data_IF_377971151833
#
_entry.id   IF_377971151833
#
_cell.length_a   1.000
_cell.length_b   1.000
_cell.length_c   1.000
_cell.angle_alpha   90.00
_cell.angle_beta   90.00
_cell.angle_gamma   90.00
#
_symmetry.space_group_name_H-M   'P 1'
#
loop_
_entity.id
_entity.type
_entity.pdbx_description
1 polymer ?
#
# COMPACT_ATOMS: atom_id res chain seq x y z
N UNK A 1 -5.81 -57.41 -77.24
CA UNK A 1 -6.88 -57.00 -76.50
C UNK A 1 -6.10 -56.85 -75.26
N UNK A 2 -5.82 -55.42 -74.65
CA UNK A 2 -5.02 -55.58 -73.57
C UNK A 2 -5.96 -54.84 -72.45
N UNK A 3 -5.91 -55.48 -71.63
CA UNK A 3 -6.46 -54.58 -70.38
C UNK A 3 -5.81 -53.51 -69.27
N UNK A 4 -5.88 -52.72 -69.28
CA UNK A 4 -5.66 -51.76 -68.24
C UNK A 4 -5.83 -51.79 -67.20
N UNK A 5 -5.10 -51.81 -66.13
CA UNK A 5 -5.52 -51.79 -64.58
C UNK A 5 -4.67 -50.36 -64.14
N UNK A 6 -6.55 -50.03 -63.19
CA UNK A 6 -6.10 -48.74 -62.58
C UNK A 6 -5.37 -48.77 -61.35
N UNK A 7 -4.72 -48.69 -61.23
CA UNK A 7 -4.06 -48.46 -59.79
C UNK A 7 -4.36 -47.19 -58.70
N UNK A 8 -5.87 -46.94 -57.92
CA UNK A 8 -5.90 -46.05 -57.01
C UNK A 8 -5.34 -45.99 -55.89
N UNK A 9 -4.15 -45.51 -55.66
CA UNK A 9 -3.35 -45.08 -54.94
C UNK A 9 -4.07 -44.07 -53.72
N UNK A 10 -4.78 -44.38 -52.72
CA UNK A 10 -5.10 -43.78 -51.61
C UNK A 10 -4.34 -43.52 -50.47
N UNK A 11 -3.95 -41.96 -50.79
CA UNK A 11 -2.69 -40.97 -49.76
C UNK A 11 -3.43 -40.73 -48.18
N UNK A 12 -3.21 -41.71 -47.16
CA UNK A 12 -3.87 -41.22 -46.33
C UNK A 12 -2.95 -40.51 -45.45
N UNK A 13 -3.64 -38.98 -45.10
CA UNK A 13 -3.29 -37.88 -44.61
C UNK A 13 -3.54 -38.06 -43.35
N UNK A 14 -2.25 -38.70 -42.40
CA UNK A 14 -2.15 -38.38 -40.83
C UNK A 14 -2.23 -36.80 -40.41
N UNK A 15 -3.40 -36.16 -40.16
CA UNK A 15 -3.35 -35.11 -39.71
C UNK A 15 -2.96 -35.40 -38.07
N UNK A 16 -1.62 -35.30 -37.49
CA UNK A 16 -1.22 -35.06 -36.10
C UNK A 16 -2.02 -33.89 -35.36
N UNK A 17 -2.68 -34.27 -34.93
CA UNK A 17 -3.17 -33.17 -34.10
C UNK A 17 -2.19 -33.02 -33.30
N UNK A 18 -1.11 -32.15 -32.75
CA UNK A 18 -0.51 -31.83 -31.61
C UNK A 18 -1.65 -30.61 -31.12
N UNK A 19 -2.57 -31.42 -30.26
CA UNK A 19 -2.88 -30.95 -28.77
C UNK A 19 -1.78 -30.22 -27.73
N UNK A 20 -1.98 -28.63 -28.44
CA UNK A 20 -1.59 -28.06 -27.26
C UNK A 20 -2.20 -27.76 -25.96
N UNK A 21 -2.07 -28.51 -25.05
CA UNK A 21 -2.78 -28.51 -23.58
C UNK A 21 -2.41 -27.24 -23.05
N UNK A 22 -3.28 -26.01 -23.78
CA UNK A 22 -3.37 -24.69 -22.62
C UNK A 22 -3.35 -25.72 -21.11
N UNK A 23 -2.21 -25.05 -20.53
CA UNK A 23 -1.55 -25.36 -19.12
C UNK A 23 -2.93 -24.60 -18.29
N UNK A 24 -3.59 -24.81 -17.50
CA UNK A 24 -4.79 -24.64 -16.87
C UNK A 24 -3.92 -23.66 -15.91
N UNK A 25 -3.90 -22.47 -16.54
CA UNK A 25 -3.83 -20.72 -15.46
C UNK A 25 -3.93 -21.24 -13.63
N UNK A 26 -3.34 -21.71 -12.73
CA UNK A 26 -3.54 -21.83 -11.06
C UNK A 26 -4.68 -20.94 -10.86
N UNK A 27 -5.27 -21.14 -10.05
CA UNK A 27 -6.23 -20.24 -9.57
C UNK A 27 -5.42 -19.60 -8.90
N UNK A 28 -5.66 -18.18 -8.77
CA UNK A 28 -4.73 -17.01 -7.63
C UNK A 28 -5.05 -17.25 -5.96
N UNK A 29 -3.84 -17.25 -5.49
CA UNK A 29 -3.82 -17.52 -4.17
C UNK A 29 -4.12 -16.22 -3.34
N UNK A 30 -4.44 -16.05 -2.76
CA UNK A 30 -4.97 -14.88 -1.62
C UNK A 30 -4.24 -14.80 -0.44
N UNK A 31 -3.49 -13.79 0.27
CA UNK A 31 -3.50 -14.28 1.72
C UNK A 31 -3.76 -12.65 2.30
N UNK A 32 -4.23 -12.77 3.83
CA UNK A 32 -4.15 -11.03 4.48
C UNK A 32 -3.26 -11.03 5.14
N UNK A 33 -2.72 -9.94 5.53
CA UNK A 33 -1.63 -9.32 6.14
C UNK A 33 -2.39 -9.97 7.84
N UNK A 34 -1.30 -10.67 8.26
CA UNK A 34 -1.72 -10.98 9.80
C UNK A 34 -0.96 -10.05 10.95
N UNK A 35 0.32 -9.54 10.58
CA UNK A 35 0.84 -8.69 11.33
C UNK A 35 0.72 -6.88 11.55
N UNK A 36 0.77 -6.45 12.79
CA UNK A 36 1.31 -4.93 12.72
C UNK A 36 1.86 -4.35 11.26
N UNK A 37 2.33 -4.75 11.04
CA UNK A 37 3.52 -4.75 9.73
C UNK A 37 4.18 -6.39 8.85
N UNK A 38 4.45 -6.18 7.73
CA UNK A 38 5.48 -7.55 7.36
C UNK A 38 6.40 -6.58 6.29
N UNK A 39 7.25 -7.74 6.56
CA UNK A 39 8.76 -6.92 5.81
C UNK A 39 8.75 -7.75 4.54
N UNK A 40 8.89 -6.91 3.18
CA UNK A 40 8.58 -6.83 1.38
C UNK A 40 9.99 -6.82 1.25
N UNK A 41 10.97 -8.01 1.13
CA UNK A 41 12.40 -8.10 0.50
C UNK A 41 12.51 -8.06 -1.04
N UNK A 42 13.41 -7.57 -1.53
CA UNK A 42 13.83 -8.17 -2.62
C UNK A 42 13.89 -9.65 -3.64
N UNK A 43 14.66 -10.18 -2.38
CA UNK A 43 14.46 -11.62 -2.44
C UNK A 43 14.47 -12.38 -1.56
N UNK A 44 13.89 -13.22 -1.43
CA UNK A 44 13.73 -14.56 -0.52
C UNK A 44 14.87 -15.11 0.47
N UNK A 45 15.36 -13.43 1.18
CA UNK A 45 16.61 -13.94 2.11
C UNK A 45 16.31 -12.86 3.37
N UNK A 46 16.88 -13.06 4.37
CA UNK A 46 16.74 -12.06 5.77
C UNK A 46 17.95 -10.68 5.21
N UNK A 47 19.17 -11.04 4.46
CA UNK A 47 19.82 -9.86 4.41
C UNK A 47 19.72 -9.12 3.26
N UNK A 48 18.68 -9.71 2.18
CA UNK A 48 18.27 -8.71 1.30
C UNK A 48 17.51 -7.70 1.68
N UNK A 49 17.42 -6.48 0.91
CA UNK A 49 17.24 -5.70 1.34
C UNK A 49 15.60 -5.35 1.24
N UNK A 50 15.60 -4.43 1.85
CA UNK A 50 13.98 -4.12 2.72
C UNK A 50 13.24 -3.28 1.20
N UNK A 51 12.43 -3.78 0.58
CA UNK A 51 11.78 -2.87 -0.44
C UNK A 51 10.53 -1.88 -0.22
N UNK A 52 9.52 -2.90 0.80
CA UNK A 52 8.51 -2.37 1.27
C UNK A 52 7.95 -2.60 2.73
N UNK A 53 6.72 -2.12 3.68
CA UNK A 53 6.28 -2.84 4.12
C UNK A 53 4.50 -2.81 3.96
N UNK A 54 3.74 -3.97 4.01
CA UNK A 54 2.28 -3.62 4.29
C UNK A 54 2.09 -4.29 5.14
N UNK A 55 0.90 -3.65 5.70
CA UNK A 55 0.00 -3.15 7.56
C UNK A 55 -0.92 -4.52 7.20
N UNK A 56 -1.47 -4.59 8.54
CA UNK A 56 -2.47 -5.56 8.90
C UNK A 56 -3.75 -5.21 7.87
N UNK A 57 -4.44 -6.33 7.88
CA UNK A 57 -5.45 -6.33 7.03
C UNK A 57 -5.68 -6.15 5.34
N UNK A 58 -3.90 -5.97 4.88
CA UNK A 58 -4.29 -5.73 3.43
C UNK A 58 -4.13 -6.87 2.81
N UNK A 59 -4.96 -6.99 1.64
CA UNK A 59 -5.02 -8.24 0.85
C UNK A 59 -4.23 -7.74 -0.01
N UNK A 60 -3.00 -9.65 -0.24
CA UNK A 60 -2.13 -9.80 -1.10
C UNK A 60 -2.76 -10.83 -2.17
N UNK A 61 -2.13 -11.32 -3.14
CA UNK A 61 -1.43 -12.41 -4.03
C UNK A 61 -0.62 -12.63 -4.16
N UNK A 62 -0.61 -13.78 -3.72
CA UNK A 62 0.83 -15.19 -3.68
C UNK A 62 0.78 -15.57 -4.76
N UNK A 63 1.97 -15.19 -5.75
CA UNK A 63 2.18 -15.09 -7.24
C UNK A 63 3.38 -16.50 -6.96
N UNK A 64 4.35 -16.71 -6.09
CA UNK A 64 5.58 -17.36 -6.06
C UNK A 64 5.85 -18.24 -4.42
N UNK A 65 6.73 -19.34 -4.20
CA UNK A 65 7.08 -19.73 -3.16
C UNK A 65 8.11 -20.02 -3.25
N UNK A 66 8.80 -19.84 -1.95
CA UNK A 66 10.50 -20.76 -1.30
C UNK A 66 10.51 -21.24 -0.24
N UNK A 67 10.45 -22.28 -0.12
CA UNK A 67 10.29 -22.67 1.32
C UNK A 67 9.14 -21.76 2.45
N UNK A 68 9.97 -21.08 3.16
CA UNK A 68 9.06 -20.63 3.88
C UNK A 68 8.72 -18.79 3.56
N UNK A 69 9.41 -18.35 2.48
CA UNK A 69 8.85 -17.01 1.43
C UNK A 69 7.68 -16.95 1.04
N UNK A 70 6.96 -16.51 1.05
CA UNK A 70 5.90 -15.62 -0.58
C UNK A 70 6.54 -14.27 -0.69
N UNK A 71 6.49 -14.93 -2.80
CA UNK A 71 6.47 -13.83 -3.53
C UNK A 71 4.93 -12.95 -3.79
N UNK A 72 4.54 -12.00 -2.75
CA UNK A 72 3.55 -11.34 -3.37
C UNK A 72 3.29 -9.86 -4.02
N UNK A 73 2.32 -9.78 -4.33
CA UNK A 73 2.11 -8.09 -5.22
C UNK A 73 0.43 -7.76 -4.00
N UNK A 74 1.20 -6.26 -3.59
CA UNK A 74 0.44 -6.05 -2.61
C UNK A 74 -0.84 -4.59 -3.45
N UNK A 75 -1.70 -4.64 -2.92
CA UNK A 75 -2.40 -3.27 -3.33
C UNK A 75 -1.85 -1.79 -3.25
N UNK A 76 -2.04 -1.71 -4.98
CA UNK A 76 -1.14 -1.14 -5.78
C UNK A 76 -0.23 -0.81 -6.23
N UNK A 77 -0.05 -2.31 -7.22
CA UNK A 77 0.47 -3.70 -7.74
C UNK A 77 2.50 -3.13 -7.07
N UNK A 78 2.51 -3.73 -6.06
CA UNK A 78 4.06 -3.98 -5.61
C UNK A 78 4.72 -5.37 -5.37
N UNK A 79 5.32 -5.85 -6.12
CA UNK A 79 5.52 -6.92 -5.86
C UNK A 79 7.20 -7.46 -4.81
N UNK A 80 7.04 -8.17 -4.15
CA UNK A 80 8.03 -8.37 -3.50
C UNK A 80 7.81 -9.57 -2.52
N UNK A 81 8.93 -10.05 -1.95
CA UNK A 81 9.19 -11.23 -0.96
C UNK A 81 9.02 -11.06 0.67
N UNK A 82 8.16 -11.48 0.96
CA UNK A 82 7.81 -11.63 3.09
C UNK A 82 7.80 -13.27 3.56
N UNK A 83 7.57 -13.66 4.58
CA UNK A 83 7.89 -14.77 5.38
C UNK A 83 6.47 -14.79 5.13
N UNK A 84 6.25 -16.40 5.32
CA UNK A 84 4.55 -16.72 5.54
C UNK A 84 4.05 -16.59 6.58
N UNK A 85 5.29 -16.08 7.92
CA UNK A 85 4.41 -16.18 9.29
C UNK A 85 3.88 -14.62 9.05
N UNK A 86 3.68 -14.10 8.13
CA UNK A 86 3.17 -12.47 8.36
C UNK A 86 1.85 -12.62 7.44
N UNK A 87 1.19 -14.04 6.80
CA UNK A 87 0.32 -14.21 6.28
C UNK A 87 -0.79 -15.22 6.70
N UNK A 88 -1.83 -14.94 6.67
CA UNK A 88 -3.13 -15.59 6.53
C UNK A 88 -3.80 -15.91 5.21
N UNK A 89 -3.29 -17.43 4.65
CA UNK A 89 -3.96 -17.48 3.26
C UNK A 89 -5.20 -17.77 3.60
N UNK A 90 -6.51 -17.47 2.34
CA UNK A 90 -7.12 -17.92 2.45
C UNK A 90 -7.91 -18.18 1.14
N UNK A 91 -8.69 -19.21 1.52
CA UNK A 91 -9.42 -19.70 0.00
C UNK A 91 -10.69 -18.85 -0.37
N UNK A 92 -11.25 -18.75 -1.66
CA UNK A 92 -12.26 -17.99 -2.36
C UNK A 92 -12.63 -17.40 -1.57
N UNK A 93 -13.98 -18.19 -0.52
CA UNK A 93 -14.83 -18.52 0.27
C UNK A 93 -14.42 -17.49 1.46
N UNK A 94 -13.41 -17.61 1.96
CA UNK A 94 -12.84 -16.79 3.48
C UNK A 94 -12.43 -15.68 2.72
N UNK A 95 -11.89 -15.36 1.57
CA UNK A 95 -11.36 -13.69 1.01
C UNK A 95 -12.53 -13.08 0.81
N UNK A 96 -14.29 -13.58 0.25
CA UNK A 96 -14.91 -13.18 -0.10
C UNK A 96 -15.57 -12.90 1.51
N UNK A 97 -16.07 -13.73 2.44
CA UNK A 97 -16.32 -13.04 3.78
C UNK A 97 -15.18 -11.89 3.93
N UNK A 98 -14.34 -12.20 4.42
CA UNK A 98 -13.26 -11.28 4.74
C UNK A 98 -13.56 -9.91 4.05
N UNK A 99 -13.48 -9.66 2.89
CA UNK A 99 -13.63 -8.51 2.26
C UNK A 99 -15.12 -8.22 2.38
N UNK A 100 -16.01 -8.70 2.34
CA UNK A 100 -17.81 -7.88 2.98
C UNK A 100 -18.21 -8.17 4.19
N UNK A 101 -17.24 -8.44 5.49
CA UNK A 101 -17.02 -8.07 6.45
C UNK A 101 -16.86 -6.46 7.01
N UNK A 102 -18.13 -6.05 7.78
CA UNK A 102 -17.35 -4.81 8.43
C UNK A 102 -16.30 -4.51 8.77
N UNK A 103 -15.41 -3.66 9.08
CA UNK A 103 -13.92 -3.14 9.23
C UNK A 103 -13.91 -1.60 10.31
N UNK A 104 -12.84 -1.89 10.84
CA UNK A 104 -12.47 -0.75 11.32
C UNK A 104 -10.94 -0.46 10.73
N UNK A 105 -9.89 0.56 11.42
CA UNK A 105 -8.82 1.06 10.89
C UNK A 105 -8.28 1.94 12.16
N UNK A 106 -7.24 1.46 12.60
CA UNK A 106 -6.44 1.84 13.57
C UNK A 106 -5.85 3.56 13.22
N UNK A 107 -6.11 4.50 13.75
CA UNK A 107 -6.45 5.79 13.45
C UNK A 107 -5.24 6.39 14.35
N UNK A 108 -4.84 5.55 15.98
CA UNK A 108 -3.37 6.12 15.89
C UNK A 108 -1.92 6.03 15.59
N UNK A 109 -1.12 6.48 16.12
CA UNK A 109 0.30 6.11 15.56
C UNK A 109 0.75 4.75 16.16
N UNK A 110 0.14 4.60 17.47
CA UNK A 110 0.73 3.05 17.78
C UNK A 110 -0.40 2.41 19.22
N UNK A 111 -0.59 1.24 18.91
CA UNK A 111 -1.72 0.72 19.93
C UNK A 111 -1.33 -0.79 20.11
N UNK A 112 -2.35 -1.09 21.11
CA UNK A 112 -2.80 -3.08 20.86
C UNK A 112 -3.96 -3.67 21.18
N UNK A 113 -3.98 -4.91 20.49
CA UNK A 113 -5.57 -5.22 20.79
C UNK A 113 -5.20 -6.37 22.20
N UNK A 114 -5.96 -5.67 22.78
CA UNK A 114 -6.02 -6.99 24.40
C UNK A 114 -6.96 -7.84 24.46
N UNK A 115 -6.62 -8.77 25.12
CA UNK A 115 -7.32 -9.88 25.61
C UNK A 115 -9.28 -9.72 26.38
N UNK A 116 -8.74 -8.57 26.85
CA UNK A 116 -9.88 -7.88 27.61
C UNK A 116 -10.00 -6.31 28.00
N UNK A 117 -11.21 -5.80 27.93
CA UNK A 117 -11.20 -4.60 27.70
C UNK A 117 -10.96 -3.55 28.93
N UNK A 118 -9.75 -3.76 28.93
CA UNK A 118 -8.22 -3.03 30.06
C UNK A 118 -7.10 -2.71 29.30
N UNK A 119 -6.74 -1.64 29.72
CA UNK A 119 -5.22 -1.21 29.57
C UNK A 119 -4.06 -2.23 30.46
N UNK A 120 -4.64 -3.03 31.51
CA UNK A 120 -3.75 -3.79 32.35
C UNK A 120 -3.76 -5.46 31.76
N UNK A 121 -4.78 -5.75 30.68
CA UNK A 121 -5.09 -7.40 30.13
C UNK A 121 -3.44 -7.31 29.36
N UNK A 122 -3.35 -8.55 29.04
CA UNK A 122 -2.41 -9.43 28.25
C UNK A 122 -2.70 -8.58 26.23
N UNK A 123 -1.42 -8.27 26.03
CA UNK A 123 -2.13 -7.77 24.65
C UNK A 123 -1.69 -9.04 23.27
N UNK A 124 -2.42 -8.90 22.99
CA UNK A 124 -2.75 -10.00 21.84
C UNK A 124 -2.01 -9.77 20.85
N UNK A 125 -2.03 -8.29 20.27
CA UNK A 125 -0.84 -7.68 19.29
C UNK A 125 -0.64 -6.46 19.31
N UNK A 126 0.15 -5.94 18.73
CA UNK A 126 0.45 -4.56 18.60
C UNK A 126 -0.14 -4.10 17.27
N UNK A 127 -0.44 -2.49 17.25
CA UNK A 127 -1.27 -1.88 15.89
C UNK A 127 -0.27 -0.89 15.76
N UNK A 128 -0.33 -0.43 14.57
CA UNK A 128 0.13 0.52 13.74
C UNK A 128 -0.62 1.55 13.44
N UNK A 129 -0.64 2.43 13.14
CA UNK A 129 -2.12 3.82 12.28
C UNK A 129 -1.43 2.95 10.93
N UNK A 130 -2.95 2.91 10.55
CA UNK A 130 -3.75 2.07 9.00
C UNK A 130 -3.64 0.62 9.42
N UNK A 131 -3.68 -0.06 10.22
CA UNK A 131 -3.90 -1.40 10.65
C UNK A 131 -5.45 -1.95 10.12
N UNK A 132 -6.00 -2.61 9.80
CA UNK A 132 -7.39 -2.77 9.61
C UNK A 132 -7.69 -4.57 10.00
N UNK A 133 -8.64 -4.07 11.06
CA UNK A 133 -9.75 -5.43 11.95
C UNK A 133 -10.58 -5.54 11.25
N UNK A 134 -11.75 -6.76 11.61
CA UNK A 134 -12.56 -7.01 11.23
C UNK A 134 -13.61 -6.38 12.60
N UNK A 135 -14.76 -6.12 12.40
CA UNK A 135 -15.62 -5.40 13.63
C UNK A 135 -16.20 -6.97 14.14
N UNK A 136 -16.36 -7.10 15.46
CA UNK A 136 -17.25 -8.04 16.01
C UNK A 136 -18.17 -8.13 16.53
N UNK A 137 -19.91 -8.11 15.74
CA UNK A 137 -20.87 -7.68 16.10
C UNK A 137 -21.81 -8.29 14.81
N UNK A 138 -23.13 -7.14 14.87
CA UNK A 138 -24.13 -7.60 14.20
C UNK A 138 -24.80 -6.35 13.24
N UNK A 139 -25.15 -6.81 11.88
CA UNK A 139 -25.58 -6.04 11.13
C UNK A 139 -24.71 -6.38 9.84
N UNK A 140 -25.03 -5.86 8.81
CA UNK A 140 -24.60 -5.14 7.42
C UNK A 140 -23.50 -4.42 7.51
N UNK A 141 -22.79 -4.10 6.38
CA UNK A 141 -21.68 -3.51 6.73
C UNK A 141 -22.29 -1.61 6.90
N UNK A 142 -23.37 -1.59 6.28
CA UNK A 142 -23.73 0.07 6.48
C UNK A 142 -24.50 0.42 7.43
N UNK A 143 -25.16 -0.87 8.41
CA UNK A 143 -25.87 -0.49 10.10
C UNK A 143 -25.29 -1.90 10.71
N UNK A 144 -24.05 -1.66 10.91
CA UNK A 144 -23.08 -2.84 11.76
C UNK A 144 -23.37 -1.98 13.00
N UNK A 145 -23.59 -2.89 13.63
CA UNK A 145 -23.25 -2.41 15.20
C UNK A 145 -22.09 -3.40 16.40
N UNK A 146 -21.50 -3.03 16.29
CA UNK A 146 -20.16 -3.79 17.03
C UNK A 146 -20.42 -3.92 18.41
N UNK A 147 -19.82 -4.99 19.12
CA UNK A 147 -19.60 -5.26 20.20
C UNK A 147 -19.11 -4.45 20.74
N UNK A 148 -19.67 -3.49 22.06
CA UNK A 148 -18.71 -2.40 22.59
C UNK A 148 -18.95 -2.37 23.82
N UNK A 149 -17.74 -2.27 24.88
CA UNK A 149 -18.15 -2.29 26.88
C UNK A 149 -16.86 -1.14 26.84
N UNK A 150 -18.12 -0.40 27.22
CA UNK A 150 -17.92 0.92 28.18
C UNK A 150 -16.63 1.72 26.56
N UNK A 151 -15.60 2.35 26.73
CA UNK A 151 -15.13 2.61 25.55
C UNK A 151 -14.04 1.73 24.52
N UNK A 152 -13.97 0.21 24.43
CA UNK A 152 -13.66 -0.36 24.24
C UNK A 152 -14.70 -1.13 23.32
N UNK A 153 -14.21 -1.31 21.77
CA UNK A 153 -14.67 -2.64 20.44
C UNK A 153 -14.18 -3.44 20.67
N UNK A 154 -14.91 -4.67 20.60
CA UNK A 154 -13.96 -5.72 20.11
C UNK A 154 -14.04 -6.10 18.69
N UNK A 155 -12.69 -6.27 18.19
CA UNK A 155 -12.11 -7.03 16.59
C UNK A 155 -11.95 -7.89 16.75
N UNK A 156 -11.68 -8.52 15.33
CA UNK A 156 -11.41 -10.04 15.01
C UNK A 156 -10.43 -9.68 14.45
N UNK A 157 -9.65 -10.35 14.04
CA UNK A 157 -7.87 -10.00 13.56
C UNK A 157 -7.90 -10.92 12.36
N UNK A 158 -6.89 -10.95 11.41
CA UNK A 158 -6.88 -11.71 10.51
C UNK A 158 -6.94 -13.08 11.10
N UNK A 159 -5.51 -13.11 11.90
CA UNK A 159 -5.28 -14.33 12.20
C UNK A 159 -6.71 -15.62 13.39
N UNK A 160 -7.84 -14.82 13.20
CA UNK A 160 -8.89 -15.59 13.99
C UNK A 160 -8.98 -15.07 15.33
N UNK A 161 -8.19 -14.55 16.05
CA UNK A 161 -8.09 -13.95 17.25
C UNK A 161 -9.13 -13.33 17.12
N UNK A 162 -9.77 -12.98 18.79
CA UNK A 162 -10.45 -12.33 19.16
C UNK A 162 -10.53 -10.90 20.10
N UNK A 163 -10.03 -9.68 20.20
CA UNK A 163 -9.48 -8.98 21.29
C UNK A 163 -10.16 -7.27 21.27
N UNK A 164 -10.02 -6.50 22.01
CA UNK A 164 -11.00 -5.42 21.96
C UNK A 164 -9.30 -4.11 21.95
N UNK A 165 -9.98 -3.71 21.68
CA UNK A 165 -9.03 -1.83 20.90
C UNK A 165 -9.96 -0.59 21.63
N UNK A 166 -9.29 -0.11 22.02
CA UNK A 166 -9.84 1.78 22.41
C UNK A 166 -10.64 1.67 21.14
N UNK A 167 -12.15 2.26 21.63
CA UNK A 167 -12.89 2.98 20.62
C UNK A 167 -12.70 4.26 19.58
N UNK A 168 -12.09 5.09 20.75
CA UNK A 168 -11.24 6.61 20.21
C UNK A 168 -10.32 6.01 19.00
N UNK A 169 -9.76 5.24 19.70
CA UNK A 169 -8.32 4.73 18.88
C UNK A 169 -8.86 4.07 17.09
N UNK A 170 -10.08 3.96 16.62
CA UNK A 170 -10.24 3.15 15.82
C UNK A 170 -11.60 4.13 14.89
N UNK A 171 -11.81 4.27 13.72
CA UNK A 171 -12.70 4.76 12.87
C UNK A 171 -13.20 3.55 11.71
N UNK A 172 -15.13 2.98 11.49
CA UNK A 172 -15.23 2.57 10.59
C UNK A 172 -14.13 2.74 9.38
N UNK A 173 -14.36 1.46 8.55
CA UNK A 173 -13.11 1.39 7.33
C UNK A 173 -14.46 0.67 5.86
N UNK A 174 -14.58 1.37 5.22
CA UNK A 174 -15.00 1.30 3.85
C UNK A 174 -14.51 1.28 2.76
N UNK A 175 -13.04 0.89 3.13
CA UNK A 175 -12.25 0.95 1.83
C UNK A 175 -11.41 2.26 1.41
N UNK A 176 -10.77 2.16 0.43
CA UNK A 176 -9.71 3.61 0.13
C UNK A 176 -9.95 3.71 -1.13
N UNK A 177 -10.12 5.00 -1.47
CA UNK A 177 -9.82 5.93 -2.84
C UNK A 177 -9.11 5.74 -3.24
N UNK A 178 -8.68 4.81 -4.22
CA UNK A 178 -7.15 4.46 -5.07
C UNK A 178 -6.78 5.67 -6.24
N UNK A 179 -5.80 6.34 -5.93
CA UNK A 179 -5.78 7.29 -7.09
C UNK A 179 -4.14 6.48 -7.73
N UNK A 180 -4.15 5.93 -9.38
CA UNK A 180 -3.76 5.45 -9.90
C UNK A 180 -2.87 6.23 -10.87
N UNK A 181 -1.97 5.82 -11.81
CA UNK A 181 -1.49 6.20 -12.78
C UNK A 181 -2.15 6.99 -14.12
N UNK A 182 -1.98 8.06 -14.24
CA UNK A 182 -3.16 8.16 -15.27
C UNK A 182 -4.55 8.70 -15.28
N UNK A 183 -5.38 8.08 -13.83
CA UNK A 183 -6.17 9.12 -13.78
C UNK A 183 -6.37 10.33 -12.97
N UNK A 184 -6.40 11.36 -14.23
CA UNK A 184 -6.69 12.72 -14.08
C UNK A 184 -8.00 12.77 -13.45
N UNK A 185 -8.05 13.85 -12.80
CA UNK A 185 -9.30 14.62 -12.24
C UNK A 185 -10.61 14.33 -12.49
N UNK A 186 -11.21 12.88 -12.38
CA UNK A 186 -12.41 12.44 -11.78
C UNK A 186 -12.70 13.04 -10.06
N UNK A 187 -11.68 13.26 -9.25
CA UNK A 187 -11.98 13.63 -8.19
C UNK A 187 -11.11 14.04 -7.11
N UNK A 188 -10.68 15.49 -7.32
CA UNK A 188 -9.87 16.17 -6.72
C UNK A 188 -9.80 16.11 -5.33
N UNK A 189 -8.49 16.44 -4.63
CA UNK A 189 -9.05 16.13 -2.99
C UNK A 189 -9.17 17.66 -3.00
N UNK A 190 -10.50 17.52 -2.04
CA UNK A 190 -10.45 18.90 -1.11
C UNK A 190 -9.75 19.54 -0.07
N UNK A 191 -9.06 20.54 -0.54
CA UNK A 191 -8.81 21.37 0.69
C UNK A 191 -8.56 21.09 1.56
N UNK A 192 -9.94 20.64 2.47
CA UNK A 192 -10.23 20.19 3.98
C UNK A 192 -9.46 18.97 3.72
N UNK A 193 -9.84 17.98 3.47
CA UNK A 193 -9.08 16.69 3.14
C UNK A 193 -7.51 16.93 3.14
N UNK A 194 -6.98 17.72 1.97
CA UNK A 194 -5.76 17.89 2.24
C UNK A 194 -5.15 18.45 3.31
N UNK A 195 -5.67 19.39 4.21
CA UNK A 195 -5.10 20.03 5.75
C UNK A 195 -5.31 18.79 6.38
N UNK A 196 -6.24 17.96 6.45
CA UNK A 196 -6.28 16.79 7.13
C UNK A 196 -5.07 15.84 7.25
N UNK A 197 -4.22 15.34 6.40
CA UNK A 197 -3.80 15.05 5.22
C UNK A 197 -1.86 15.31 5.53
N UNK A 198 -1.76 16.90 5.22
CA UNK A 198 -1.02 17.34 6.21
C UNK A 198 -1.00 17.63 7.59
N UNK A 199 -1.76 17.85 8.37
CA UNK A 199 -1.84 17.78 10.09
C UNK A 199 -1.52 15.64 10.11
N UNK A 200 -2.10 15.07 9.39
CA UNK A 200 -1.70 13.48 9.42
C UNK A 200 0.21 13.48 9.22
N UNK A 201 0.59 14.28 8.14
CA UNK A 201 2.26 14.08 7.79
C UNK A 201 2.59 14.27 9.23
N UNK A 202 2.40 15.50 9.88
CA UNK A 202 2.87 16.59 11.17
C UNK A 202 3.23 15.59 12.18
N UNK A 203 2.03 14.74 12.66
CA UNK A 203 1.87 13.33 13.58
C UNK A 203 3.17 12.71 13.64
N UNK A 204 4.23 12.70 12.24
CA UNK A 204 4.67 11.33 12.11
C UNK A 204 6.24 12.85 12.11
N UNK A 205 6.18 13.79 12.04
CA UNK A 205 7.72 14.46 12.38
C UNK A 205 8.56 14.29 13.74
N UNK A 206 9.62 14.03 13.10
CA UNK A 206 10.95 13.20 14.36
C UNK A 206 10.99 11.93 13.95
N UNK A 207 10.27 10.95 13.28
CA UNK A 207 10.24 9.66 12.79
C UNK A 207 11.18 9.50 12.49
N UNK A 208 12.36 8.31 12.37
CA UNK A 208 13.43 8.47 11.47
C UNK A 208 13.06 7.70 10.18
N UNK A 209 13.93 8.05 9.10
CA UNK A 209 14.25 7.68 7.83
C UNK A 209 14.31 6.06 7.88
N UNK A 210 13.40 5.28 7.22
CA UNK A 210 13.68 3.83 6.97
C UNK A 210 13.67 3.51 5.78
N UNK A 211 14.59 2.85 4.89
CA UNK A 211 14.63 2.36 3.64
C UNK A 211 13.28 1.17 3.54
N UNK A 212 12.28 1.78 2.58
CA UNK A 212 11.16 0.95 2.83
C UNK A 212 10.01 1.10 3.54
N UNK A 213 10.10 1.58 4.46
CA UNK A 213 9.31 1.98 5.53
C UNK A 213 8.10 2.75 5.43
N UNK A 214 7.05 2.24 5.67
CA UNK A 214 5.47 2.24 5.85
C UNK A 214 4.72 2.72 7.13
N UNK A 215 5.25 2.60 8.31
CA UNK A 215 5.04 2.91 9.53
C UNK A 215 5.57 4.20 10.15
N UNK A 216 4.57 4.46 11.62
CA UNK A 216 5.15 5.28 12.07
C UNK A 216 6.05 4.84 13.08
N UNK A 217 7.37 3.59 12.82
CA UNK A 217 8.25 3.24 13.48
C UNK A 217 9.53 3.65 12.63
N UNK A 218 8.95 3.85 11.79
CA UNK A 218 10.47 4.59 10.45
C UNK A 218 9.59 4.48 9.04
N UNK A 219 9.80 5.59 8.79
CA UNK A 219 9.11 5.57 7.26
C UNK A 219 10.36 6.55 6.10
N UNK A 220 10.03 6.06 5.00
CA UNK A 220 10.79 6.26 3.58
C UNK A 220 10.25 7.54 3.25
N UNK A 221 10.52 8.57 2.29
CA UNK A 221 9.95 9.60 1.51
C UNK A 221 8.37 9.23 1.16
N UNK A 222 8.53 8.72 0.30
CA UNK A 222 6.97 8.26 -0.44
C UNK A 222 6.38 7.23 0.47
N UNK A 223 6.75 6.78 1.62
CA UNK A 223 5.85 5.83 2.52
C UNK A 223 5.63 7.13 3.28
N UNK A 224 5.89 8.27 3.73
CA UNK A 224 5.39 9.19 4.96
C UNK A 224 4.42 9.69 3.95
N UNK A 225 4.65 10.20 2.84
CA UNK A 225 3.52 10.66 2.26
C UNK A 225 2.30 9.48 1.59
N UNK A 226 2.60 8.63 1.53
CA UNK A 226 1.63 7.49 1.21
C UNK A 226 0.73 7.20 2.85
N UNK A 227 1.40 7.04 3.49
CA UNK A 227 0.52 6.92 5.14
C UNK A 227 -0.21 7.80 5.45
N UNK A 228 0.38 9.14 4.51
CA UNK A 228 -0.59 10.21 5.41
C UNK A 228 -1.58 10.51 4.86
N UNK A 229 -1.60 10.00 3.43
CA UNK A 229 -3.14 9.76 2.25
C UNK A 229 -3.63 8.96 2.69
N UNK A 230 -3.01 7.71 3.20
CA UNK A 230 -4.06 6.00 3.91
C UNK A 230 -4.90 6.35 4.83
N UNK A 231 -4.55 7.01 5.69
CA UNK A 231 -4.98 7.68 6.86
C UNK A 231 -5.78 8.15 6.87
N UNK A 232 -6.31 9.36 5.57
CA UNK A 232 -7.22 10.04 5.58
C UNK A 232 -8.15 9.63 4.01
N UNK A 233 -8.06 8.12 4.22
CA UNK A 233 -8.52 7.18 3.18
C UNK A 233 -8.14 7.32 1.56
N UNK A 234 -7.00 7.60 1.34
CA UNK A 234 -6.82 7.92 -0.30
C UNK A 234 -5.57 6.63 -0.02
N UNK A 235 -5.44 5.83 -1.25
CA UNK A 235 -4.58 5.18 -1.44
C UNK A 235 -3.96 5.81 -2.64
N UNK A 236 -2.12 5.64 -2.30
CA UNK A 236 -1.18 6.07 -3.95
C UNK A 236 -0.32 4.77 -3.69
N UNK A 237 -0.09 4.98 -4.87
CA UNK A 237 1.37 4.06 -5.56
C UNK A 237 2.30 4.11 -4.30
N UNK A 238 3.30 3.17 -3.96
CA UNK A 238 4.16 2.93 -3.26
C UNK A 238 5.28 4.22 -3.33
N UNK A 239 5.92 4.20 -4.67
CA UNK A 239 7.14 4.87 -4.88
C UNK A 239 7.29 6.24 -5.48
N UNK A 240 7.91 6.78 -4.92
CA UNK A 240 7.72 8.24 -5.71
C UNK A 240 8.19 8.43 -7.13
N UNK A 241 8.72 7.42 -8.02
CA UNK A 241 8.48 7.28 -9.49
C UNK A 241 7.35 6.69 -10.03
N UNK A 242 6.38 5.94 -9.15
CA UNK A 242 5.33 6.05 -9.57
C UNK A 242 4.18 7.48 -9.28
N UNK A 243 4.18 7.68 -7.76
CA UNK A 243 3.22 8.86 -7.51
C UNK A 243 3.72 9.90 -8.73
N UNK A 244 5.09 10.48 -9.53
CA UNK A 244 4.91 11.94 -10.37
C UNK A 244 4.08 11.27 -11.28
N UNK A 245 3.17 10.55 -11.38
CA UNK A 245 2.20 10.14 -12.56
C UNK A 245 0.87 9.92 -12.08
N UNK A 246 0.79 10.84 -10.89
CA UNK A 246 -0.95 10.73 -10.47
C UNK A 246 -1.27 12.06 -10.30
N UNK A 247 -2.63 12.24 -10.55
CA UNK A 247 -2.85 13.52 -10.72
C UNK A 247 -2.61 14.82 -11.53
N UNK A 248 -2.72 16.00 -11.46
CA UNK A 248 -2.54 16.94 -12.88
C UNK A 248 -1.19 17.20 -12.37
N UNK A 249 -0.41 18.10 -13.38
CA UNK A 249 0.74 18.80 -13.55
C UNK A 249 0.91 19.89 -13.00
N UNK A 250 1.52 20.73 -12.28
CA UNK A 250 1.38 22.01 -11.76
C UNK A 250 2.85 22.19 -12.20
N UNK A 251 2.53 23.45 -12.23
CA UNK A 251 4.20 24.25 -12.78
C UNK A 251 4.97 25.00 -11.65
N UNK A 252 6.15 25.02 -11.06
CA UNK A 252 6.75 24.62 -10.31
C UNK A 252 6.63 26.39 -9.45
N UNK A 253 6.75 27.40 -10.26
CA UNK A 253 5.92 28.37 -10.09
C UNK A 253 4.54 28.83 -9.40
N UNK A 254 3.65 27.92 -9.82
CA UNK A 254 2.30 28.09 -8.90
C UNK A 254 1.97 26.72 -7.96
N UNK A 255 2.75 26.57 -7.32
CA UNK A 255 2.78 25.74 -6.08
C UNK A 255 1.72 25.79 -5.31
N UNK A 256 0.72 24.93 -4.90
CA UNK A 256 -0.25 25.13 -3.95
C UNK A 256 0.26 24.17 -2.59
N UNK A 257 -0.48 24.71 -1.14
CA UNK A 257 -0.55 23.53 -0.09
C UNK A 257 -0.93 22.32 -0.30
N UNK A 258 -0.38 21.12 -0.29
CA UNK A 258 -0.74 19.59 -1.05
C UNK A 258 -0.14 19.22 -1.67
N UNK A 259 0.48 19.93 -2.94
CA UNK A 259 1.12 19.66 -4.23
C UNK A 259 2.38 18.40 -3.68
N UNK A 260 2.20 17.49 -4.12
CA UNK A 260 3.20 16.73 -4.29
C UNK A 260 4.65 17.44 -4.30
N UNK A 261 5.75 17.46 -4.60
CA UNK A 261 6.87 17.82 -5.27
C UNK A 261 8.37 16.43 -5.30
N UNK A 262 8.71 16.72 -6.39
CA UNK A 262 9.70 15.29 -6.53
C UNK A 262 11.31 16.03 -6.83
N UNK A 263 12.25 15.18 -6.96
CA UNK A 263 13.17 16.04 -6.52
C UNK A 263 14.03 14.85 -7.43
N UNK A 264 14.78 14.80 -8.20
CA UNK A 264 15.76 14.14 -8.77
C UNK A 264 16.40 14.54 -10.22
N UNK A 265 17.02 13.64 -10.84
CA UNK A 265 17.33 14.09 -12.21
C UNK A 265 16.53 14.33 -13.28
N UNK A 266 16.46 15.58 -14.03
CA UNK A 266 15.09 15.65 -15.17
C UNK A 266 16.06 14.28 -16.62
N UNK A 267 15.07 14.33 -17.39
CA UNK A 267 15.04 13.84 -18.46
C UNK A 267 16.36 14.41 -19.22
N UNK A 268 17.40 13.97 -19.63
CA UNK A 268 18.65 14.54 -20.40
C UNK A 268 19.38 13.37 -21.36
N UNK A 269 20.06 13.68 -22.06
CA UNK A 269 21.05 12.96 -23.81
C UNK A 269 20.46 11.23 -23.50
N UNK A 270 19.23 11.55 -23.76
CA UNK A 270 18.41 10.04 -23.58
C UNK A 270 18.09 9.19 -22.64
N UNK A 271 18.42 9.40 -21.78
CA UNK A 271 18.19 8.89 -19.92
C UNK A 271 16.77 9.41 -19.90
N UNK A 272 16.60 8.23 -19.15
CA UNK A 272 14.97 8.77 -18.67
C UNK A 272 14.74 9.81 -17.46
N UNK A 273 14.27 10.82 -17.05
CA UNK A 273 13.71 10.72 -15.52
C UNK A 273 13.65 10.55 -14.63
N UNK A 274 14.89 10.37 -13.33
CA UNK A 274 14.79 9.65 -12.21
C UNK A 274 14.55 10.46 -11.44
N UNK A 275 13.37 9.87 -10.46
CA UNK A 275 13.01 10.38 -9.20
C UNK A 275 13.13 9.77 -8.10
N UNK A 276 14.13 10.54 -7.32
CA UNK A 276 14.64 9.69 -6.26
C UNK A 276 14.01 10.74 -4.96
N UNK A 277 13.13 11.39 -4.78
CA UNK A 277 12.47 11.69 -3.36
C UNK A 277 11.23 12.08 -3.83
N UNK A 278 10.65 12.53 -2.74
CA UNK A 278 9.15 13.44 -2.94
C UNK A 278 8.88 13.77 -1.12
N UNK A 279 8.53 14.87 -1.75
CA UNK A 279 8.01 15.70 0.00
C UNK A 279 6.35 16.27 -0.28
N UNK A 280 5.81 16.54 0.48
CA UNK A 280 4.23 17.60 0.60
C UNK A 280 4.73 18.95 0.78
N UNK A 281 4.18 19.91 -0.50
CA UNK A 281 4.29 21.43 -0.14
C UNK A 281 3.49 21.76 1.05
N UNK A 282 3.70 22.31 1.85
CA UNK A 282 2.49 23.03 3.00
C UNK A 282 3.06 24.43 3.00
N UNK A 283 3.07 24.95 1.65
CA UNK A 283 3.27 26.54 1.05
C UNK A 283 4.08 27.30 2.01
N UNK A 284 4.37 28.42 1.39
CA UNK A 284 5.38 29.59 1.66
C UNK A 284 7.08 29.21 1.61
N UNK A 285 7.26 28.11 0.42
CA UNK A 285 8.30 27.42 -0.36
C UNK A 285 8.85 26.30 0.78
N UNK A 286 7.98 26.19 1.57
CA UNK A 286 8.07 24.92 2.37
C UNK A 286 7.76 23.36 2.41
N UNK A 287 8.63 22.70 2.65
CA UNK A 287 7.91 20.86 2.59
C UNK A 287 8.19 20.20 3.77
N UNK A 288 7.41 19.57 4.07
CA UNK A 288 7.13 18.21 4.86
C UNK A 288 7.98 17.11 4.30
N UNK A 289 8.83 16.36 4.25
CA UNK A 289 8.96 15.28 4.05
C UNK A 289 9.99 14.20 4.87
N UNK A 290 10.51 12.97 4.42
CA UNK A 290 11.62 12.04 5.38
C UNK A 290 12.70 12.02 4.60
N UNK A 291 13.59 12.63 4.84
CA UNK A 291 15.13 12.76 5.00
C UNK A 291 15.99 13.02 6.42
N UNK A 292 16.48 11.58 6.67
CA UNK A 292 17.12 11.28 7.52
C UNK A 292 16.13 11.23 8.96
N UNK A 293 15.15 12.02 8.75
CA UNK A 293 14.32 11.85 9.61
C UNK A 293 12.80 12.99 8.99
N UNK A 294 11.98 12.62 9.54
CA UNK A 294 10.54 13.32 8.93
C UNK A 294 10.45 14.95 9.36
N UNK A 295 10.80 16.02 8.55
CA UNK A 295 10.95 17.07 9.29
C UNK A 295 10.08 18.39 8.34
N UNK A 296 10.43 19.18 8.61
CA UNK A 296 10.03 20.85 7.93
C UNK A 296 11.50 21.12 7.25
N UNK A 297 11.08 21.24 6.11
CA UNK A 297 12.48 22.05 5.52
C UNK A 297 12.20 23.12 4.05
N UNK A 298 12.85 24.41 4.40
CA UNK A 298 12.17 25.56 3.34
C UNK A 298 13.59 25.00 1.70
N UNK A 299 12.56 25.03 0.45
CA UNK A 299 12.90 25.21 -1.00
C UNK A 299 13.89 26.50 -0.98
N UNK A 300 14.29 27.59 -0.29
CA UNK A 300 14.77 28.48 -0.26
C UNK A 300 16.06 28.60 0.47
N UNK A 301 16.99 28.84 -0.57
CA UNK A 301 18.31 28.94 -0.03
C UNK A 301 18.94 29.86 1.19
N UNK A 302 18.02 30.77 1.31
CA UNK A 302 18.76 32.07 2.47
C UNK A 302 17.88 31.48 3.99
N UNK A 303 17.22 30.54 3.95
CA UNK A 303 16.52 29.81 5.22
C UNK A 303 17.13 28.76 5.73
N UNK A 304 17.60 28.93 7.07
CA UNK A 304 18.52 27.97 8.27
C UNK A 304 18.13 26.96 7.89
N UNK A 305 17.01 26.10 7.76
CA UNK A 305 16.22 25.13 7.67
C UNK A 305 16.30 24.83 6.26
N UNK A 306 17.24 25.10 5.16
CA UNK A 306 17.30 24.54 3.30
C UNK A 306 17.06 23.53 2.98
N UNK A 307 16.65 22.99 2.25
CA UNK A 307 17.02 21.51 1.92
C UNK A 307 17.90 21.48 0.92
N UNK A 308 19.22 21.17 0.84
CA UNK A 308 20.20 20.67 -0.22
C UNK A 308 19.86 20.87 -1.63
N UNK A 309 19.04 19.67 -1.68
CA UNK A 309 18.88 19.23 -2.49
C UNK A 309 17.19 19.68 -3.30
N UNK A 310 17.04 20.99 -3.02
CA UNK A 310 15.88 21.80 -3.57
C UNK A 310 16.33 22.32 -5.18
N UNK A 311 17.64 22.18 -5.25
CA UNK A 311 18.02 22.83 -6.60
C UNK A 311 17.83 21.71 -7.68
N UNK A 312 17.22 20.34 -7.10
CA UNK A 312 16.83 19.39 -7.89
C UNK A 312 15.59 18.81 -8.22
N UNK A 313 14.67 19.78 -7.69
CA UNK A 313 13.04 19.90 -7.78
C UNK A 313 12.82 19.71 -9.39
N UNK A 314 12.03 18.31 -10.16
CA UNK A 314 12.00 18.37 -11.29
C UNK A 314 10.10 18.49 -11.83
N UNK A 315 9.60 17.91 -10.70
CA UNK A 315 8.31 18.31 -11.42
C UNK A 315 7.32 18.22 -9.70
N UNK A 316 5.76 18.73 -10.36
CA UNK A 316 4.76 18.72 -9.04
C UNK A 316 3.64 18.01 -9.63
N UNK A 317 3.00 17.59 -8.25
CA UNK A 317 1.86 17.39 -9.11
C UNK A 317 0.69 17.53 -7.95
N UNK A 318 -0.52 18.00 -8.47
CA UNK A 318 -1.68 17.87 -7.34
C UNK A 318 -2.96 16.97 -7.64
N UNK A 319 -3.17 16.34 -6.18
CA UNK A 319 -4.26 15.11 -6.22
C UNK A 319 -5.47 15.39 -6.48
#
# INVERSE_FOLDING_TARGET
MKRFAIILSMLLCTISATGQTRAAKAEPRYAVVGLSSIYMRIAPDYESALETQELMGSVVEIIGEKSYWREIISPQPYKAWCTRMGLVEMNKEQLEEYQNAAKCMFIDLYGHVYETPSCEAQTICDLVGGDIMRLVGKGKAENFKPVTKGSWTKVLLPSGAEGWVKSECIKQHNGFRSIAKGEGNADSISDELMEKIIATAFKLKGVPYLWGGMTPKGVDCSGMVRWSHLMNGILLPRNASQMIHCGDEVSLDSLQRGDLVFFGNPAKDGKPQLVTHVGLYIGNGQIIHSSMLVRVNSMNPEESNYYENSHRLIAARRL
#
